data_IF_924660603477
#
_entry.id   IF_924660603477
#
_cell.length_a   1.000
_cell.length_b   1.000
_cell.length_c   1.000
_cell.angle_alpha   90.00
_cell.angle_beta   90.00
_cell.angle_gamma   90.00
#
_symmetry.space_group_name_H-M   'P 1'
#
loop_
_entity.id
_entity.type
_entity.pdbx_description
1 polymer ?
#
# COMPACT_ATOMS: atom_id res chain seq x y z
N UNK A 1 -10.44 5.57 -30.21
CA UNK A 1 -10.93 4.19 -29.59
C UNK A 1 -10.14 3.36 -28.90
N UNK A 2 -10.93 3.39 -28.05
CA UNK A 2 -9.69 2.64 -26.71
C UNK A 2 -10.68 0.91 -26.76
N UNK A 3 -9.43 0.35 -26.63
CA UNK A 3 -9.53 -1.16 -26.35
C UNK A 3 -9.90 -1.48 -25.03
N UNK A 4 -11.06 -1.70 -24.83
CA UNK A 4 -10.99 -2.46 -23.74
C UNK A 4 -10.94 -4.15 -23.13
N UNK A 5 -9.71 -3.87 -22.51
CA UNK A 5 -9.59 -5.36 -22.02
C UNK A 5 -10.91 -5.35 -21.13
N UNK A 6 -11.24 -6.50 -22.00
CA UNK A 6 -11.80 -7.52 -21.07
C UNK A 6 -11.13 -8.53 -19.94
N UNK A 7 -11.19 -8.36 -19.06
CA UNK A 7 -10.54 -8.98 -18.05
C UNK A 7 -11.08 -10.45 -18.15
N UNK A 8 -10.61 -11.60 -18.48
CA UNK A 8 -10.81 -12.77 -18.35
C UNK A 8 -10.63 -12.91 -16.98
N UNK A 9 -10.99 -13.70 -15.99
CA UNK A 9 -11.02 -13.71 -14.43
C UNK A 9 -10.62 -15.59 -14.45
N UNK A 10 -9.38 -15.52 -14.68
CA UNK A 10 -8.70 -16.73 -13.86
C UNK A 10 -8.68 -16.52 -12.57
N UNK A 11 -9.44 -18.28 -12.01
CA UNK A 11 -9.37 -17.75 -10.58
C UNK A 11 -8.56 -18.46 -10.23
N UNK A 12 -7.60 -17.39 -9.21
CA UNK A 12 -6.22 -18.01 -8.78
C UNK A 12 -6.29 -18.60 -7.69
N UNK A 13 -7.67 -18.88 -7.08
CA UNK A 13 -7.99 -19.53 -5.60
C UNK A 13 -7.09 -20.15 -4.89
N UNK A 14 -5.96 -19.83 -4.49
CA UNK A 14 -4.94 -20.68 -3.67
C UNK A 14 -4.19 -21.44 -4.21
N UNK A 15 -3.26 -20.53 -5.44
CA UNK A 15 -2.32 -20.26 -5.86
C UNK A 15 -1.11 -19.59 -4.62
N UNK A 16 -0.37 -20.63 -3.88
CA UNK A 16 0.66 -20.59 -2.95
C UNK A 16 1.99 -19.86 -3.94
N UNK A 17 2.85 -18.79 -3.31
CA UNK A 17 4.05 -18.19 -4.38
C UNK A 17 5.03 -19.39 -4.68
N UNK A 18 5.18 -19.23 -5.62
CA UNK A 18 6.00 -19.88 -5.94
C UNK A 18 7.73 -20.51 -5.14
N UNK A 19 8.42 -21.07 -5.13
CA UNK A 19 9.65 -21.40 -5.00
C UNK A 19 10.62 -20.40 -5.69
N UNK A 20 10.84 -19.47 -5.25
CA UNK A 20 11.54 -18.29 -6.54
C UNK A 20 13.11 -18.34 -6.37
N UNK A 21 13.73 -19.41 -4.99
CA UNK A 21 15.15 -19.77 -5.05
C UNK A 21 15.47 -20.94 -6.23
N UNK A 22 14.39 -21.53 -6.58
CA UNK A 22 14.67 -22.91 -7.31
C UNK A 22 13.81 -22.60 -8.69
N UNK A 23 14.10 -21.30 -9.71
CA UNK A 23 13.72 -21.45 -10.51
C UNK A 23 13.95 -20.27 -11.40
N UNK A 24 15.10 -20.95 -12.41
CA UNK A 24 16.20 -20.63 -13.41
C UNK A 24 15.36 -19.32 -14.53
N UNK A 25 14.21 -19.36 -14.27
CA UNK A 25 13.71 -18.71 -15.80
C UNK A 25 12.18 -18.46 -15.06
N UNK A 26 11.92 -16.87 -15.87
CA UNK A 26 10.92 -16.60 -15.56
C UNK A 26 9.65 -17.40 -16.08
N UNK A 27 8.47 -17.91 -16.09
CA UNK A 27 7.58 -18.66 -16.44
C UNK A 27 6.13 -17.72 -17.09
N UNK A 28 5.76 -18.12 -17.79
CA UNK A 28 5.17 -17.81 -19.16
C UNK A 28 3.75 -16.99 -18.14
N UNK A 29 3.44 -17.89 -17.05
CA UNK A 29 2.48 -17.18 -16.05
C UNK A 29 3.18 -15.91 -14.42
N UNK A 30 4.00 -15.73 -15.38
CA UNK A 30 4.74 -14.19 -14.77
C UNK A 30 5.38 -13.60 -15.93
N UNK A 31 4.74 -13.77 -16.57
CA UNK A 31 5.54 -12.56 -18.07
C UNK A 31 4.49 -11.59 -18.24
N UNK A 32 5.09 -10.48 -17.94
CA UNK A 32 4.17 -8.87 -18.25
C UNK A 32 4.37 -8.60 -19.58
N UNK A 33 3.51 -8.23 -19.89
CA UNK A 33 3.73 -7.60 -21.38
C UNK A 33 4.06 -6.23 -20.99
N UNK A 34 5.35 -5.61 -21.33
CA UNK A 34 4.81 -3.87 -21.48
C UNK A 34 4.15 -3.79 -22.82
N UNK A 35 3.10 -2.91 -22.81
CA UNK A 35 2.49 -2.23 -23.96
C UNK A 35 3.26 -0.34 -24.23
N UNK A 36 3.25 -0.64 -25.44
CA UNK A 36 4.00 0.60 -25.66
C UNK A 36 3.87 2.26 -24.59
N UNK A 37 2.96 2.22 -23.93
CA UNK A 37 2.32 3.07 -23.15
C UNK A 37 3.35 2.55 -22.13
N UNK A 38 3.82 2.00 -21.57
CA UNK A 38 4.57 1.63 -20.42
C UNK A 38 6.27 1.71 -21.09
N UNK A 39 6.72 2.20 -21.83
CA UNK A 39 7.98 2.66 -22.40
C UNK A 39 8.75 4.29 -21.04
N UNK A 40 9.44 3.73 -20.41
CA UNK A 40 10.06 5.55 -20.08
C UNK A 40 10.20 6.29 -21.51
N UNK A 41 9.45 7.45 -21.04
CA UNK A 41 9.38 8.64 -21.75
C UNK A 41 10.51 8.80 -21.99
N UNK A 42 11.36 9.04 -22.83
CA UNK A 42 12.88 9.83 -22.87
C UNK A 42 12.55 11.48 -23.22
N UNK A 43 12.22 11.59 -22.67
CA UNK A 43 12.41 13.58 -22.59
C UNK A 43 13.04 13.40 -21.81
N UNK A 44 13.94 14.59 -21.73
CA UNK A 44 14.88 15.56 -20.85
C UNK A 44 14.26 15.47 -19.48
N UNK A 45 14.92 14.76 -18.47
CA UNK A 45 14.50 14.83 -17.21
C UNK A 45 14.64 16.27 -17.46
N UNK A 46 14.21 17.58 -16.90
CA UNK A 46 13.97 18.28 -16.02
C UNK A 46 14.18 18.36 -14.89
N UNK A 47 15.26 18.52 -14.08
CA UNK A 47 15.61 18.06 -12.57
C UNK A 47 14.16 17.88 -11.32
N UNK A 48 14.29 17.15 -11.50
CA UNK A 48 13.51 16.86 -10.25
C UNK A 48 11.78 16.60 -10.12
N UNK A 49 11.21 15.81 -11.34
CA UNK A 49 9.89 15.22 -10.40
C UNK A 49 10.60 13.92 -9.87
N UNK A 50 10.48 14.15 -8.68
CA UNK A 50 10.27 13.23 -7.58
C UNK A 50 9.27 13.55 -6.60
N UNK A 51 8.68 12.23 -5.58
CA UNK A 51 7.96 12.44 -4.73
C UNK A 51 8.66 13.26 -3.63
N UNK A 52 7.49 14.40 -3.34
CA UNK A 52 8.27 15.45 -2.27
C UNK A 52 8.55 14.66 -0.91
N UNK A 53 9.35 15.23 -0.37
CA UNK A 53 9.63 15.09 1.54
C UNK A 53 9.12 16.19 1.94
N UNK A 54 8.34 15.59 2.83
CA UNK A 54 7.92 16.31 4.28
C UNK A 54 8.24 15.97 5.43
N UNK A 55 9.17 17.02 6.12
CA UNK A 55 9.47 17.09 7.67
C UNK A 55 7.99 17.18 8.09
N UNK A 56 7.68 15.72 9.17
CA UNK A 56 6.50 15.76 9.90
C UNK A 56 6.44 16.11 11.45
N UNK A 57 8.04 16.87 11.70
CA UNK A 57 7.72 17.58 12.85
C UNK A 57 7.72 19.01 12.62
N UNK A 58 8.14 19.89 11.43
CA UNK A 58 7.39 20.98 10.72
C UNK A 58 6.02 22.00 11.55
N UNK A 59 6.22 22.78 11.92
CA UNK A 59 5.13 23.80 12.31
C UNK A 59 4.04 23.65 10.72
N UNK A 60 4.98 23.89 9.68
CA UNK A 60 3.63 24.36 8.69
C UNK A 60 3.69 22.40 7.97
N UNK A 61 3.86 21.64 8.71
CA UNK A 61 3.76 20.53 7.87
C UNK A 61 2.41 20.16 7.17
N UNK A 62 1.42 20.89 7.75
CA UNK A 62 -0.26 20.53 6.93
C UNK A 62 0.11 21.83 5.68
N UNK A 63 0.63 22.45 5.57
CA UNK A 63 0.22 22.97 4.37
C UNK A 63 1.49 21.92 3.69
N UNK A 64 2.57 21.58 3.76
CA UNK A 64 3.05 20.60 3.06
C UNK A 64 2.43 19.37 2.33
N UNK A 65 1.88 18.93 3.78
CA UNK A 65 1.23 17.57 3.39
C UNK A 65 -0.11 17.47 2.33
N UNK A 66 -1.07 19.17 2.33
CA UNK A 66 -1.59 19.44 1.59
C UNK A 66 -1.05 19.70 0.37
N UNK A 67 -0.33 19.64 -0.09
CA UNK A 67 0.29 20.51 -0.99
C UNK A 67 1.06 19.05 -2.25
N UNK A 68 1.26 18.06 -0.85
CA UNK A 68 2.14 16.86 -1.37
C UNK A 68 0.66 16.06 -1.82
N UNK A 69 0.03 15.56 -1.12
CA UNK A 69 -1.55 15.22 -1.29
C UNK A 69 -2.58 15.81 -2.44
N UNK A 70 -2.67 16.75 -2.73
CA UNK A 70 -3.35 17.71 -3.67
C UNK A 70 -2.53 17.39 -5.22
N UNK A 71 -1.06 17.69 -5.63
CA UNK A 71 -0.57 17.40 -6.88
C UNK A 71 0.14 15.96 -7.07
N UNK A 72 0.76 14.88 -5.58
CA UNK A 72 1.16 14.05 -5.86
C UNK A 72 0.75 12.69 -5.68
N UNK A 73 -0.52 12.90 -4.75
CA UNK A 73 -0.74 11.77 -3.86
C UNK A 73 -0.51 11.22 -3.10
N UNK A 74 1.39 11.46 -3.01
CA UNK A 74 2.29 10.31 -2.50
C UNK A 74 3.64 11.44 -2.06
N UNK A 75 3.79 11.71 -0.99
CA UNK A 75 5.34 11.84 -0.18
C UNK A 75 6.12 11.08 0.69
N UNK A 76 7.24 11.41 0.60
CA UNK A 76 8.51 11.07 1.82
C UNK A 76 8.37 11.60 3.20
N UNK A 77 7.93 10.71 4.02
CA UNK A 77 8.10 11.34 5.36
C UNK A 77 9.27 11.31 6.19
N UNK A 78 9.68 12.30 6.36
CA UNK A 78 10.95 12.30 7.34
C UNK A 78 11.04 12.64 8.75
N UNK A 79 11.45 12.57 9.56
CA UNK A 79 11.27 13.73 10.83
C UNK A 79 9.89 12.95 11.94
N UNK A 80 9.42 11.17 11.59
CA UNK A 80 8.01 11.65 11.92
C UNK A 80 8.52 10.74 13.17
N UNK A 81 9.46 10.49 13.79
CA UNK A 81 9.84 10.20 15.11
C UNK A 81 9.65 8.43 15.52
N UNK A 82 9.75 7.72 14.68
CA UNK A 82 10.05 6.15 14.26
C UNK A 82 11.38 5.73 14.60
N UNK A 83 11.81 5.31 15.81
CA UNK A 83 13.69 4.95 15.21
C UNK A 83 13.98 3.95 14.38
N UNK A 84 15.04 4.60 13.29
CA UNK A 84 15.27 3.41 12.63
C UNK A 84 16.16 2.31 12.87
N UNK A 85 16.26 1.73 14.37
CA UNK A 85 16.42 0.38 14.52
C UNK A 85 15.18 -0.69 14.37
N UNK A 86 13.75 0.09 14.49
CA UNK A 86 12.74 -0.81 14.78
C UNK A 86 12.36 -0.88 13.01
N UNK A 87 12.61 -0.30 12.09
CA UNK A 87 13.03 -0.71 10.96
C UNK A 87 13.69 -1.42 10.26
N UNK A 88 14.57 -1.51 10.91
CA UNK A 88 16.18 -2.57 10.71
C UNK A 88 15.47 -3.94 10.98
N UNK A 89 15.08 -4.06 12.78
CA UNK A 89 14.57 -5.23 13.00
C UNK A 89 13.65 -5.80 11.95
N UNK A 90 12.31 -4.71 11.69
CA UNK A 90 11.41 -5.26 11.09
C UNK A 90 11.92 -5.58 10.01
N UNK A 91 12.69 -5.15 9.14
CA UNK A 91 13.40 -5.83 7.68
C UNK A 91 14.00 -7.26 8.38
N UNK A 92 14.61 -7.21 9.31
CA UNK A 92 15.17 -8.17 9.61
C UNK A 92 14.70 -9.33 10.00
N UNK A 93 13.89 -9.52 10.83
CA UNK A 93 12.48 -10.35 11.02
C UNK A 93 11.62 -10.54 9.50
N UNK A 94 11.44 -9.74 8.75
CA UNK A 94 10.69 -10.61 7.59
C UNK A 94 11.76 -10.95 6.63
N UNK A 95 13.09 -10.70 6.65
CA UNK A 95 13.64 -11.66 5.58
C UNK A 95 13.61 -13.23 6.52
N UNK A 96 13.94 -13.32 8.00
CA UNK A 96 13.98 -14.36 8.48
C UNK A 96 13.00 -15.07 8.32
N UNK A 97 11.73 -14.52 8.17
CA UNK A 97 10.31 -15.53 7.69
C UNK A 97 10.55 -15.80 6.18
N UNK A 98 10.84 -14.67 5.41
CA UNK A 98 11.04 -15.01 3.54
C UNK A 98 12.05 -15.97 3.50
N UNK A 99 12.92 -16.45 4.56
CA UNK A 99 14.22 -17.31 4.15
C UNK A 99 13.97 -18.81 4.69
N UNK A 100 12.92 -18.62 5.31
CA UNK A 100 12.35 -20.34 5.53
C UNK A 100 11.70 -20.85 3.90
N UNK A 101 11.75 -21.91 4.53
CA UNK A 101 11.95 -23.82 3.39
C UNK A 101 10.12 -23.10 2.85
N UNK A 102 10.02 -23.28 1.82
CA UNK A 102 8.53 -22.99 1.03
C UNK A 102 7.47 -24.09 2.11
N UNK A 103 7.86 -25.20 1.87
CA UNK A 103 6.87 -25.89 3.42
C UNK A 103 7.08 -25.16 4.45
N UNK A 104 7.68 -24.70 5.04
CA UNK A 104 7.49 -24.20 6.48
C UNK A 104 6.48 -22.51 6.45
N UNK A 105 6.86 -22.26 5.18
CA UNK A 105 5.86 -21.23 5.05
C UNK A 105 4.41 -21.25 4.65
N UNK A 106 4.47 -22.04 4.53
CA UNK A 106 3.02 -22.68 3.92
C UNK A 106 2.10 -23.09 5.09
N UNK A 107 2.48 -23.52 6.05
CA UNK A 107 2.38 -23.99 7.48
C UNK A 107 1.21 -22.61 7.81
N UNK A 108 1.70 -21.14 7.67
CA UNK A 108 0.57 -20.14 7.72
C UNK A 108 0.04 -19.64 6.89
N UNK A 109 -0.12 -20.65 5.48
CA UNK A 109 -0.84 -19.91 4.37
C UNK A 109 -1.75 -19.39 4.36
N UNK A 110 -2.41 -18.10 3.64
CA UNK A 110 -3.60 -17.43 4.46
C UNK A 110 -4.88 -18.48 3.94
N UNK A 111 -5.97 -18.26 4.62
CA UNK A 111 -7.27 -18.29 3.98
C UNK A 111 -7.74 -17.67 2.93
N UNK A 112 -8.56 -18.77 1.86
CA UNK A 112 -8.89 -17.73 0.80
C UNK A 112 -9.86 -16.67 1.32
N UNK A 113 -10.86 -16.25 2.18
CA UNK A 113 -11.34 -15.38 2.96
C UNK A 113 -11.01 -14.27 3.60
N UNK A 114 -9.50 -15.17 4.48
CA UNK A 114 -8.71 -14.37 5.10
C UNK A 114 -8.06 -12.80 4.78
N UNK A 115 -7.41 -12.75 5.67
CA UNK A 115 -6.23 -11.10 5.16
C UNK A 115 -4.94 -11.45 5.70
N UNK A 116 -4.98 -11.99 7.32
CA UNK A 116 -3.53 -12.73 7.73
C UNK A 116 -3.06 -14.16 7.24
N UNK A 117 -1.84 -14.23 7.21
CA UNK A 117 -0.91 -15.37 6.54
C UNK A 117 0.06 -15.00 5.78
N UNK A 118 0.64 -16.27 4.71
CA UNK A 118 1.63 -16.37 4.00
C UNK A 118 0.72 -16.42 2.59
N UNK A 119 1.26 -15.58 1.82
CA UNK A 119 0.99 -15.90 0.22
C UNK A 119 1.18 -15.00 -0.67
N UNK A 120 0.32 -14.76 -1.76
CA UNK A 120 0.67 -13.87 -2.80
C UNK A 120 -0.24 -12.74 -2.33
N UNK A 121 0.45 -11.32 -2.96
CA UNK A 121 -0.79 -10.42 -2.50
C UNK A 121 -1.87 -10.53 -3.00
N UNK A 122 -2.92 -9.92 -1.83
CA UNK A 122 -4.51 -10.39 -2.31
C UNK A 122 -4.94 -9.63 -3.98
N UNK A 123 -4.55 -8.78 -4.40
CA UNK A 123 -4.93 -8.17 -5.40
C UNK A 123 -4.63 -8.71 -6.70
N UNK A 124 -3.75 -9.81 -6.41
CA UNK A 124 -2.92 -11.12 -7.39
C UNK A 124 -4.55 -11.54 -8.37
N UNK A 125 -5.22 -11.80 -7.57
CA UNK A 125 -6.72 -12.51 -8.07
C UNK A 125 -7.20 -11.51 -9.21
N UNK A 126 -6.95 -10.04 -9.12
CA UNK A 126 -7.68 -9.08 -10.36
C UNK A 126 -6.80 -9.34 -11.47
N UNK A 127 -5.73 -9.93 -11.28
CA UNK A 127 -4.89 -9.92 -12.59
C UNK A 127 -4.74 -10.92 -13.04
N UNK A 128 -4.48 -11.30 -14.75
CA UNK A 128 -4.22 -12.57 -15.63
C UNK A 128 -2.88 -12.93 -14.96
N UNK A 129 -2.08 -12.24 -14.68
CA UNK A 129 -0.64 -12.81 -14.31
C UNK A 129 -0.14 -12.73 -13.78
N UNK A 130 0.49 -13.75 -13.20
CA UNK A 130 1.08 -13.61 -11.68
C UNK A 130 2.51 -12.52 -11.35
N UNK A 131 2.41 -12.42 -9.85
CA UNK A 131 3.54 -11.41 -9.60
C UNK A 131 4.31 -11.85 -9.21
N UNK A 132 5.88 -11.53 -8.69
CA UNK A 132 6.96 -11.90 -8.82
C UNK A 132 7.00 -11.32 -7.36
N UNK A 133 6.31 -11.90 -6.59
CA UNK A 133 6.26 -11.61 -5.15
C UNK A 133 5.44 -12.34 -4.30
N UNK A 134 6.28 -12.54 -3.18
CA UNK A 134 5.53 -13.30 -2.14
C UNK A 134 5.10 -12.27 -1.09
N UNK A 135 4.16 -12.17 0.31
CA UNK A 135 3.68 -11.80 1.14
C UNK A 135 3.40 -12.16 2.56
N UNK A 136 3.30 -11.48 3.76
CA UNK A 136 2.88 -12.43 4.75
C UNK A 136 2.15 -11.02 5.46
N UNK A 137 0.13 -11.41 5.36
CA UNK A 137 -0.25 -10.31 6.46
C UNK A 137 -0.47 -10.32 7.98
N UNK A 138 -0.94 -9.14 8.23
CA UNK A 138 -1.72 -9.34 9.29
C UNK A 138 -2.63 -8.50 10.16
N UNK A 139 -3.26 -8.82 10.64
CA UNK A 139 -3.98 -7.92 11.53
C UNK A 139 -3.60 -8.02 13.03
N UNK A 140 -3.15 -7.16 13.86
CA UNK A 140 -3.35 -7.44 15.87
C UNK A 140 -1.97 -8.51 15.68
N UNK A 141 -2.63 -9.26 16.95
CA UNK A 141 -0.77 -10.08 16.92
C UNK A 141 -0.73 -11.06 15.88
N UNK A 142 0.75 -11.26 16.00
CA UNK A 142 1.47 -12.08 14.88
C UNK A 142 1.22 -13.38 15.57
N UNK A 143 1.20 -13.96 16.87
CA UNK A 143 1.58 -14.98 17.37
C UNK A 143 1.09 -16.44 17.08
N UNK A 144 -0.65 -16.44 16.97
CA UNK A 144 -0.60 -17.98 16.31
C UNK A 144 -0.17 -18.20 14.92
N UNK A 145 0.77 -17.56 13.92
CA UNK A 145 1.14 -17.49 13.14
C UNK A 145 2.09 -17.81 13.13
N UNK A 146 3.10 -16.89 13.77
CA UNK A 146 4.47 -16.93 14.32
C UNK A 146 4.82 -18.02 15.01
N UNK A 147 4.26 -18.92 15.90
CA UNK A 147 4.55 -20.11 16.88
C UNK A 147 4.25 -21.37 16.34
N UNK A 148 4.07 -21.62 14.90
CA UNK A 148 3.53 -22.33 13.47
C UNK A 148 5.00 -22.42 13.20
N UNK A 149 5.22 -21.06 12.72
CA UNK A 149 6.56 -21.03 12.00
C UNK A 149 7.87 -21.24 12.93
N UNK A 150 7.84 -21.19 14.20
CA UNK A 150 9.02 -21.15 15.21
C UNK A 150 8.38 -21.18 16.75
N UNK A 151 8.02 -22.24 16.67
CA UNK A 151 7.46 -23.15 17.64
C UNK A 151 8.49 -22.73 19.28
N UNK A 152 9.44 -22.77 19.00
CA UNK A 152 10.43 -21.96 20.30
C UNK A 152 10.96 -21.08 19.94
N UNK A 153 11.01 -19.90 19.25
CA UNK A 153 11.72 -18.83 18.91
C UNK A 153 10.86 -17.59 18.05
N UNK A 154 9.59 -17.87 18.17
CA UNK A 154 8.74 -16.68 17.95
C UNK A 154 8.64 -15.47 18.38
N UNK A 155 9.18 -15.31 19.88
CA UNK A 155 9.31 -14.28 20.51
C UNK A 155 9.68 -12.92 20.27
N UNK A 156 10.80 -12.78 19.70
CA UNK A 156 11.35 -11.69 18.99
C UNK A 156 10.32 -11.39 17.68
N UNK A 157 10.21 -12.14 17.32
CA UNK A 157 9.55 -11.60 15.80
C UNK A 157 7.88 -10.94 16.46
N UNK A 158 7.04 -11.52 17.42
CA UNK A 158 5.82 -10.95 17.71
C UNK A 158 6.38 -9.39 18.10
N UNK A 159 7.41 -9.73 19.22
CA UNK A 159 7.75 -8.38 19.33
C UNK A 159 8.39 -6.86 19.09
N UNK A 160 8.76 -7.38 17.69
CA UNK A 160 8.92 -6.39 16.69
C UNK A 160 7.82 -5.88 16.27
N UNK A 161 7.24 -6.92 15.69
CA UNK A 161 5.56 -6.44 14.74
C UNK A 161 4.82 -5.98 15.63
N UNK A 162 4.64 -5.83 16.74
CA UNK A 162 4.10 -5.19 17.54
C UNK A 162 3.86 -4.32 18.13
N UNK A 163 5.26 -3.91 18.20
CA UNK A 163 5.83 -2.54 18.43
C UNK A 163 6.05 -1.63 17.27
N UNK A 164 6.06 -2.59 15.97
CA UNK A 164 5.79 -1.65 14.81
C UNK A 164 4.56 -0.91 14.86
N UNK A 165 3.81 -1.83 14.58
CA UNK A 165 1.97 -1.84 14.38
C UNK A 165 1.80 -0.57 15.34
N UNK A 166 2.43 -0.43 16.75
CA UNK A 166 1.83 0.86 17.63
C UNK A 166 2.39 1.63 17.34
N UNK A 167 3.55 2.01 16.88
CA UNK A 167 4.27 3.52 15.94
C UNK A 167 3.68 3.39 14.80
N UNK A 168 3.16 2.67 14.30
CA UNK A 168 2.62 3.80 12.79
C UNK A 168 1.44 3.63 13.05
N UNK A 169 1.19 2.80 14.16
CA UNK A 169 -0.45 3.63 14.33
C UNK A 169 -0.46 4.81 14.40
N UNK A 170 0.19 5.13 16.10
CA UNK A 170 0.57 6.17 16.44
C UNK A 170 0.81 7.50 15.50
N UNK A 171 1.50 7.19 14.40
CA UNK A 171 2.21 8.05 13.14
C UNK A 171 0.71 8.30 12.21
N UNK A 172 -0.15 7.04 11.78
CA UNK A 172 -1.14 7.02 11.43
C UNK A 172 -2.10 8.11 11.63
N UNK A 173 -2.44 8.06 13.25
CA UNK A 173 -3.19 9.24 13.90
C UNK A 173 -2.78 10.71 13.56
N UNK A 174 -1.55 10.40 13.69
CA UNK A 174 -0.93 11.79 13.84
C UNK A 174 -1.07 12.52 12.13
N UNK A 175 -0.77 11.74 11.30
CA UNK A 175 -1.23 12.25 9.87
C UNK A 175 -2.42 12.60 9.70
N UNK A 176 -3.55 11.41 10.22
CA UNK A 176 -5.07 12.14 9.78
C UNK A 176 -4.89 13.24 10.60
N UNK A 177 -4.88 14.09 11.20
CA UNK A 177 -4.88 15.25 12.06
C UNK A 177 -4.27 15.95 11.56
N UNK A 178 -2.95 15.61 10.65
CA UNK A 178 -2.44 16.98 10.11
C UNK A 178 -2.89 16.86 8.58
N UNK A 179 -3.57 15.87 7.77
CA UNK A 179 -4.55 15.82 6.65
C UNK A 179 -6.27 16.61 6.93
N UNK A 180 -6.57 16.62 7.91
CA UNK A 180 -7.77 17.21 8.06
C UNK A 180 -7.08 18.57 8.25
N UNK A 181 -6.59 18.82 9.23
CA UNK A 181 -6.21 20.53 9.67
C UNK A 181 -5.93 21.08 8.24
N UNK A 182 -5.36 20.34 7.12
CA UNK A 182 -4.77 20.63 6.07
C UNK A 182 -5.55 20.93 5.17
N UNK A 183 -7.59 20.53 5.49
CA UNK A 183 -8.12 20.77 4.69
C UNK A 183 -9.25 21.59 5.24
N UNK A 184 -9.12 22.29 6.19
CA UNK A 184 -9.37 23.19 7.26
C UNK A 184 -10.45 22.91 7.96
N UNK A 185 -10.43 21.62 8.82
CA UNK A 185 -11.23 20.81 9.52
C UNK A 185 -10.22 21.05 11.19
N UNK A 186 -10.29 22.12 11.36
CA UNK A 186 -9.53 22.38 12.27
C UNK A 186 -10.49 21.86 14.20
N UNK A 187 -11.69 22.20 13.95
CA UNK A 187 -12.49 22.09 15.20
C UNK A 187 -12.59 20.44 15.39
N UNK A 188 -12.46 20.62 16.54
CA UNK A 188 -12.71 18.98 17.37
C UNK A 188 -14.23 18.13 17.24
N UNK A 189 -15.61 19.14 16.54
CA UNK A 189 -16.55 18.41 15.66
C UNK A 189 -16.15 17.55 14.52
N UNK A 190 -15.10 18.51 13.93
CA UNK A 190 -14.58 17.79 12.56
C UNK A 190 -13.46 16.99 12.94
N UNK A 191 -12.94 16.54 13.86
CA UNK A 191 -12.05 14.70 13.88
C UNK A 191 -12.86 14.07 14.73
N UNK A 192 -14.10 14.11 15.21
CA UNK A 192 -15.66 13.31 15.90
C UNK A 192 -15.63 12.32 14.75
N UNK A 193 -14.93 12.15 13.50
CA UNK A 193 -15.54 11.48 12.49
C UNK A 193 -14.70 10.00 12.60
N UNK A 194 -13.19 10.87 13.52
CA UNK A 194 -12.58 9.57 13.24
C UNK A 194 -11.98 9.02 14.42
N UNK A 195 -12.88 9.78 15.59
CA UNK A 195 -12.53 9.15 17.14
C UNK A 195 -13.61 8.09 17.22
N UNK A 196 -12.93 7.04 17.48
CA UNK A 196 -14.19 5.79 17.91
C UNK A 196 -14.73 5.65 19.27
N UNK A 197 -16.13 5.80 18.36
CA UNK A 197 -16.81 5.90 20.16
C UNK A 197 -17.13 4.66 20.76
N UNK A 198 -16.61 3.34 19.96
CA UNK A 198 -16.46 2.06 20.52
C UNK A 198 -15.21 1.67 20.10
N UNK A 199 -14.73 0.00 20.08
CA UNK A 199 -13.49 -0.62 19.69
C UNK A 199 -13.96 -1.25 18.19
N UNK A 200 -15.46 -1.38 18.05
CA UNK A 200 -15.56 -2.07 16.45
C UNK A 200 -15.87 -0.70 15.92
N UNK A 201 -15.76 0.82 16.23
CA UNK A 201 -15.39 2.09 15.35
C UNK A 201 -14.23 2.51 15.18
N UNK A 202 -12.92 1.43 16.11
CA UNK A 202 -11.91 1.89 15.69
C UNK A 202 -10.91 1.45 14.41
N UNK A 203 -10.78 2.55 13.78
CA UNK A 203 -9.78 2.60 12.35
C UNK A 203 -8.84 1.06 12.12
N UNK A 204 -9.24 0.35 11.40
CA UNK A 204 -8.26 -1.18 11.02
C UNK A 204 -7.09 -0.68 10.68
N UNK A 205 -6.08 -1.48 11.40
CA UNK A 205 -4.76 -1.27 10.90
C UNK A 205 -4.23 -3.02 9.75
N UNK A 206 -3.70 -2.87 8.66
CA UNK A 206 -3.59 -4.21 8.47
C UNK A 206 -1.77 -4.16 8.08
N UNK A 207 -0.87 -4.69 8.27
CA UNK A 207 0.15 -5.14 8.15
C UNK A 207 0.71 -6.36 7.02
N UNK A 208 1.76 -5.41 6.09
CA UNK A 208 2.02 -6.57 5.20
C UNK A 208 3.64 -6.69 4.64
N UNK A 209 4.43 -7.49 4.99
CA UNK A 209 5.76 -7.67 4.79
C UNK A 209 5.47 -8.09 3.29
N UNK A 210 6.30 -7.80 2.42
CA UNK A 210 6.10 -7.76 0.92
C UNK A 210 8.00 -8.15 0.69
N UNK A 211 7.65 -9.36 0.23
CA UNK A 211 9.14 -9.87 -0.31
C UNK A 211 9.08 -10.13 -2.16
N UNK A 212 10.35 -9.30 -2.71
CA UNK A 212 10.75 -9.46 -4.15
C UNK A 212 12.03 -9.79 -4.31
N UNK A 213 12.03 -11.43 -4.16
CA UNK A 213 13.46 -11.97 -4.63
C UNK A 213 13.93 -11.76 -5.86
N UNK A 214 15.18 -11.94 -6.70
CA UNK A 214 16.01 -11.41 -7.44
C UNK A 214 14.96 -12.61 -8.40
N UNK A 215 14.97 -11.66 -9.90
CA UNK A 215 14.14 -11.94 -10.80
C UNK A 215 15.24 -12.56 -12.00
N UNK A 216 15.12 -13.79 -12.46
CA UNK A 216 16.04 -13.76 -14.05
C UNK A 216 15.97 -13.07 -14.93
N UNK A 217 14.35 -12.50 -15.19
CA UNK A 217 14.08 -11.71 -16.22
C UNK A 217 13.05 -10.54 -15.94
N UNK A 218 13.96 -9.57 -15.26
CA UNK A 218 13.09 -8.26 -14.40
C UNK A 218 12.42 -7.62 -15.39
N UNK A 219 13.16 -7.29 -16.63
CA UNK A 219 11.97 -6.25 -17.43
C UNK A 219 10.55 -7.11 -18.28
N UNK A 220 10.28 -8.45 -18.02
CA UNK A 220 9.48 -8.64 -18.63
C UNK A 220 8.49 -9.36 -17.07
N UNK A 221 8.86 -8.63 -16.08
CA UNK A 221 8.46 -9.80 -14.85
C UNK A 221 7.92 -8.19 -14.08
N UNK A 222 6.71 -8.56 -13.14
CA UNK A 222 6.37 -7.37 -12.62
C UNK A 222 6.00 -7.75 -11.13
N UNK A 223 6.69 -7.21 -9.50
CA UNK A 223 6.60 -7.24 -8.37
C UNK A 223 5.01 -6.75 -7.71
N UNK A 224 4.55 -5.95 -8.20
CA UNK A 224 3.24 -5.73 -7.78
C UNK A 224 2.70 -4.78 -9.27
N UNK A 225 1.72 -5.69 -9.44
CA UNK A 225 1.04 -5.00 -10.60
C UNK A 225 0.45 -2.87 -10.50
N UNK A 226 0.53 -2.03 -11.21
CA UNK A 226 -0.49 -1.08 -11.91
C UNK A 226 -1.75 -0.85 -10.69
N UNK A 227 -1.82 -0.40 -9.44
CA UNK A 227 -3.09 -0.16 -8.93
C UNK A 227 -3.04 0.99 -7.82
N UNK A 228 -4.09 1.12 -7.45
CA UNK A 228 -4.10 2.15 -6.58
C UNK A 228 -4.74 1.52 -5.19
N UNK A 229 -4.46 1.92 -3.94
CA UNK A 229 -4.75 1.32 -2.80
C UNK A 229 -6.16 1.83 -2.33
N UNK A 230 -6.77 0.78 -1.68
CA UNK A 230 -8.13 1.12 -0.99
C UNK A 230 -8.13 1.49 0.44
N UNK A 231 -7.16 1.89 0.75
CA UNK A 231 -7.15 2.49 2.51
C UNK A 231 -7.43 4.25 2.15
N UNK A 232 -7.42 4.30 3.30
CA UNK A 232 -7.49 6.15 3.43
C UNK A 232 -5.62 6.52 2.48
N UNK A 233 -4.58 5.69 3.26
CA UNK A 233 -3.52 6.38 3.00
C UNK A 233 -2.87 4.56 3.73
N UNK A 234 -1.69 4.74 3.35
CA UNK A 234 -0.35 3.62 3.47
C UNK A 234 0.34 4.10 3.61
N UNK A 235 1.58 3.89 4.94
CA UNK A 235 3.02 3.92 5.26
C UNK A 235 3.55 2.94 4.62
N UNK A 236 4.55 2.91 3.87
CA UNK A 236 5.66 1.90 3.31
C UNK A 236 6.91 2.10 3.69
N UNK A 237 7.52 1.30 4.50
CA UNK A 237 9.16 1.27 4.39
C UNK A 237 9.47 0.27 3.64
N UNK A 238 10.23 1.18 2.61
CA UNK A 238 11.17 0.27 1.44
C UNK A 238 12.36 -0.16 1.88
N UNK A 239 12.68 -0.78 2.73
CA UNK A 239 14.12 -1.05 2.45
C UNK A 239 15.30 -0.13 1.73
N UNK A 240 16.16 -1.16 1.30
CA UNK A 240 16.96 -0.02 0.92
C UNK A 240 17.53 -0.25 -0.68
N UNK A 241 16.43 -0.91 -1.12
CA UNK A 241 16.11 -1.44 -2.77
C UNK A 241 15.16 -0.83 -3.43
N UNK A 242 15.67 -0.07 -4.22
CA UNK A 242 14.31 0.26 -5.77
C UNK A 242 13.84 -0.79 -5.76
N UNK A 243 12.16 0.06 -6.44
CA UNK A 243 11.70 -0.87 -6.90
C UNK A 243 9.98 -0.40 -6.79
N UNK A 244 9.59 0.75 -5.96
CA UNK A 244 7.94 1.59 -5.97
C UNK A 244 8.70 2.32 -7.09
N UNK A 245 7.46 2.45 -7.86
CA UNK A 245 7.02 3.24 -8.88
C UNK A 245 5.78 4.23 -9.12
N UNK A 246 5.32 5.41 -8.77
CA UNK A 246 4.44 6.29 -9.25
C UNK A 246 3.73 6.63 -10.83
N UNK A 247 2.79 6.72 -11.16
CA UNK A 247 2.27 7.39 -12.19
C UNK A 247 2.37 8.83 -12.45
N UNK A 248 2.36 9.46 -13.12
CA UNK A 248 2.38 10.88 -13.22
C UNK A 248 1.74 11.05 -14.90
N UNK A 249 0.86 11.53 -15.15
CA UNK A 249 0.06 11.80 -16.50
C UNK A 249 0.88 12.45 -17.58
N UNK A 250 2.05 13.60 -17.11
CA UNK A 250 2.97 14.14 -17.88
C UNK A 250 4.22 13.47 -18.03
N UNK A 251 4.33 13.03 -16.85
CA UNK A 251 5.84 11.86 -16.86
C UNK A 251 5.67 10.73 -17.51
N UNK A 252 5.04 9.89 -16.88
CA UNK A 252 4.62 8.27 -17.26
C UNK A 252 4.92 7.95 -15.76
N UNK A 253 6.11 7.06 -15.71
CA UNK A 253 6.62 5.97 -14.45
C UNK A 253 7.77 6.80 -13.78
N UNK A 254 7.68 7.13 -12.55
CA UNK A 254 8.72 7.52 -12.00
C UNK A 254 8.91 7.22 -10.47
N UNK A 255 10.58 6.58 -10.41
CA UNK A 255 10.86 5.84 -9.29
C UNK A 255 10.59 6.61 -8.21
N UNK A 256 10.43 5.83 -7.06
CA UNK A 256 10.27 6.35 -5.35
C UNK A 256 11.31 5.69 -4.68
N UNK A 257 12.97 6.65 -4.91
CA UNK A 257 14.31 6.04 -4.31
C UNK A 257 13.68 6.20 -2.87
N UNK A 258 14.42 4.75 -2.07
CA UNK A 258 14.18 4.53 -1.06
C UNK A 258 15.02 5.42 -0.31
N UNK A 259 14.79 6.60 0.94
CA UNK A 259 15.93 6.86 1.51
C UNK A 259 16.04 6.58 3.18
N UNK A 260 16.86 6.39 3.93
CA UNK A 260 17.03 6.01 4.84
C UNK A 260 16.56 6.49 5.90
N UNK A 261 15.64 5.66 6.94
CA UNK A 261 14.79 6.17 7.68
C UNK A 261 13.43 7.14 7.56
N UNK A 262 13.33 6.95 5.97
CA UNK A 262 11.78 7.77 5.52
C UNK A 262 10.65 6.89 5.11
N UNK A 263 9.55 7.25 5.26
CA UNK A 263 7.92 6.45 5.48
C UNK A 263 7.66 6.78 3.47
N UNK A 264 7.50 6.41 2.93
CA UNK A 264 6.12 6.41 1.87
C UNK A 264 4.93 6.87 2.18
N UNK A 265 4.17 7.66 2.57
CA UNK A 265 3.18 8.15 2.41
C UNK A 265 2.24 7.96 1.31
N UNK A 266 1.23 7.03 0.69
CA UNK A 266 0.74 6.99 0.00
C UNK A 266 -0.75 7.04 0.18
N UNK A 267 -1.49 8.32 -0.72
CA UNK A 267 -3.51 8.45 -0.88
C UNK A 267 -3.91 7.47 -1.23
N UNK A 268 -5.32 6.84 -0.45
CA UNK A 268 -5.82 5.80 -1.15
C UNK A 268 -7.31 6.29 -1.47
N UNK A 269 -7.88 5.67 -2.13
CA UNK A 269 -9.24 5.89 -2.97
C UNK A 269 -10.15 6.14 -1.83
N UNK A 270 -10.03 5.76 -0.36
CA UNK A 270 -10.72 6.02 0.89
C UNK A 270 -10.90 7.88 0.85
N UNK A 271 -9.46 7.94 0.94
CA UNK A 271 -9.16 9.40 1.93
C UNK A 271 -9.56 10.09 0.27
N UNK A 272 -8.89 10.09 -0.90
CA UNK A 272 -9.68 10.64 -2.19
C UNK A 272 -11.25 11.06 -2.05
N UNK A 273 -11.76 10.05 -1.57
CA UNK A 273 -13.46 10.25 -1.35
C UNK A 273 -13.45 11.25 -0.31
N UNK A 274 -13.12 11.05 1.11
CA UNK A 274 -13.40 11.47 2.12
C UNK A 274 -12.48 13.44 1.84
N UNK A 275 -11.92 13.71 1.38
CA UNK A 275 -11.20 15.44 0.78
C UNK A 275 -12.19 15.48 -0.59
N UNK A 276 -13.20 15.36 -0.55
CA UNK A 276 -13.50 15.47 -1.81
C UNK A 276 -12.88 15.52 -3.16
N UNK A 277 -11.87 14.53 -3.14
CA UNK A 277 -11.40 14.35 -4.58
C UNK A 277 -10.22 14.85 -4.83
N UNK A 278 -10.11 16.28 -3.66
CA UNK A 278 -8.96 17.06 -3.59
C UNK A 278 -7.82 16.32 -3.21
N UNK A 279 -7.23 15.58 -2.44
CA UNK A 279 -5.92 14.41 -2.39
C UNK A 279 -6.46 13.59 -3.76
N UNK A 280 -5.26 13.55 -4.26
CA UNK A 280 -5.02 12.25 -5.45
C UNK A 280 -4.97 10.65 -4.81
N UNK A 281 -5.51 9.77 -5.34
CA UNK A 281 -5.14 8.33 -5.01
C UNK A 281 -4.25 7.85 -6.40
N UNK A 282 -2.88 8.03 -6.04
CA UNK A 282 -2.19 8.03 -7.14
C UNK A 282 -1.83 6.52 -7.36
N UNK A 283 -1.69 5.97 -8.72
CA UNK A 283 -1.33 4.70 -9.24
C UNK A 283 0.31 4.01 -9.28
N UNK A 284 0.66 3.52 -8.72
CA UNK A 284 1.69 2.97 -8.64
C UNK A 284 1.90 1.46 -8.75
N UNK A 285 2.78 1.15 -8.91
CA UNK A 285 3.22 -0.57 -9.53
C UNK A 285 4.82 -0.62 -8.68
N UNK A 286 5.49 -2.14 -8.14
CA UNK A 286 6.60 -2.30 -8.02
C UNK A 286 7.49 -3.19 -9.02
N UNK A 287 8.18 -2.46 -9.63
CA UNK A 287 9.13 -3.41 -10.53
C UNK A 287 10.25 -4.56 -9.93
N UNK A 288 10.31 -5.12 -10.50
CA UNK A 288 11.69 -6.13 -10.06
C UNK A 288 12.91 -5.89 -10.44
N UNK A 289 13.70 -6.42 -9.83
CA UNK A 289 15.27 -6.62 -10.42
C UNK A 289 16.56 -8.02 -10.16
N UNK A 290 17.28 -8.12 -10.78
CA UNK A 290 18.15 -9.16 -11.20
C UNK A 290 19.33 -9.07 -10.21
N UNK A 291 19.44 -8.41 -8.93
CA UNK A 291 20.66 -8.29 -8.40
C UNK A 291 20.66 -8.79 -6.88
N UNK A 292 19.51 -7.84 -6.45
CA UNK A 292 19.20 -7.49 -5.26
C UNK A 292 17.71 -8.24 -4.71
N UNK A 293 17.29 -9.15 -3.27
CA UNK A 293 16.22 -8.84 -3.22
C UNK A 293 15.60 -8.09 -2.28
N UNK A 294 14.74 -7.72 -2.72
CA UNK A 294 14.21 -6.60 -2.11
C UNK A 294 12.85 -6.89 -0.92
N UNK A 295 13.40 -6.49 0.05
CA UNK A 295 11.75 -6.59 1.18
C UNK A 295 11.21 -4.85 1.32
N UNK A 296 9.86 -4.86 1.29
CA UNK A 296 9.21 -3.68 2.32
C UNK A 296 8.53 -3.88 2.89
N UNK A 297 8.08 -3.21 3.55
CA UNK A 297 6.95 -3.09 4.91
C UNK A 297 5.58 -2.30 4.35
N UNK A 298 4.74 -2.57 4.39
CA UNK A 298 3.51 -1.82 4.11
C UNK A 298 2.46 -2.14 5.16
N UNK A 299 1.83 -0.57 5.87
CA UNK A 299 0.95 -0.54 7.07
C UNK A 299 -0.34 0.06 6.08
N UNK A 300 -1.44 -0.47 6.05
CA UNK A 300 -2.35 0.20 5.53
C UNK A 300 -3.50 0.76 6.64
N UNK A 301 -3.96 1.99 6.68
CA UNK A 301 -4.70 2.57 7.69
C UNK A 301 -6.48 2.38 6.91
N UNK A 302 -7.04 1.94 7.53
CA UNK A 302 -8.41 1.12 6.81
C UNK A 302 -9.64 1.86 8.10
N UNK A 303 -10.75 2.31 7.27
CA UNK A 303 -11.46 2.30 8.68
C UNK A 303 -12.47 1.23 8.43
N UNK A 304 -13.50 1.58 9.76
CA UNK A 304 -13.77 -0.09 9.67
C UNK A 304 -14.54 -0.78 8.87
N UNK A 305 -14.65 -1.60 8.71
CA UNK A 305 -15.46 -2.83 7.63
C UNK A 305 -16.72 -2.30 7.00
N UNK A 306 -17.75 -1.83 7.89
CA UNK A 306 -18.88 -1.48 7.58
C UNK A 306 -18.99 0.07 7.93
N UNK A 307 -18.11 0.67 8.01
CA UNK A 307 -18.42 2.17 7.86
C UNK A 307 -18.43 3.12 6.54
N UNK A 308 -19.36 3.77 6.71
CA UNK A 308 -19.48 4.58 5.88
C UNK A 308 -18.45 5.52 5.55
N UNK A 309 -17.98 5.85 4.25
CA UNK A 309 -17.15 6.84 4.03
C UNK A 309 -17.69 7.91 2.76
N UNK A 310 -17.72 9.19 2.97
CA UNK A 310 -18.12 9.89 2.05
C UNK A 310 -17.48 11.47 1.82
N UNK A 311 -17.69 12.32 1.36
CA UNK A 311 -17.26 13.68 1.02
C UNK A 311 -17.33 13.95 2.73
N UNK A 312 -16.50 15.17 2.88
CA UNK A 312 -16.66 15.55 4.49
C UNK A 312 -17.86 16.86 3.77
N UNK A 313 -18.57 17.20 4.91
CA UNK A 313 -19.99 18.02 4.60
C UNK A 313 -19.34 19.37 4.78
N UNK A 314 -18.03 19.76 5.35
CA UNK A 314 -17.98 20.84 5.30
C UNK A 314 -17.12 21.49 4.06
N UNK A 315 -16.07 20.45 3.52
CA UNK A 315 -15.38 20.52 1.76
C UNK A 315 -16.66 20.77 0.90
N UNK A 316 -17.54 20.18 1.26
CA UNK A 316 -19.06 20.07 -0.24
C UNK A 316 -19.90 21.29 0.19
N UNK A 317 -19.60 21.93 1.36
CA UNK A 317 -19.92 23.55 1.19
C UNK A 317 -19.08 24.35 1.04
N UNK A 318 -18.24 23.95 0.79
CA UNK A 318 -16.97 25.06 -0.33
C UNK A 318 -17.14 24.68 -1.58
N UNK A 319 -17.34 23.58 -2.17
CA UNK A 319 -17.13 22.88 -4.05
C UNK A 319 -18.62 23.12 -3.87
N UNK A 320 -19.22 23.20 -3.44
CA UNK A 320 -20.95 23.32 -4.00
C UNK A 320 -21.68 22.04 -4.21
N UNK A 321 -21.09 20.70 -4.34
CA UNK A 321 -21.66 19.95 -4.56
C UNK A 321 -20.58 18.48 -4.07
N UNK A 322 -21.37 17.51 -3.92
CA UNK A 322 -20.47 16.17 -3.34
C UNK A 322 -20.18 15.31 -4.73
N UNK A 323 -18.69 15.30 -5.18
CA UNK A 323 -18.44 14.23 -6.35
C UNK A 323 -18.68 12.69 -5.94
N UNK A 324 -18.82 12.06 -4.60
CA UNK A 324 -19.09 10.86 -4.65
C UNK A 324 -20.48 10.73 -3.70
N UNK A 325 -20.69 9.54 -3.84
CA UNK A 325 -21.50 8.92 -3.09
C UNK A 325 -21.07 8.30 -1.45
N UNK A 326 -22.28 8.84 -0.32
CA UNK A 326 -21.31 7.75 0.82
C UNK A 326 -21.44 5.83 0.16
N UNK A 327 -20.30 5.01 0.60
CA UNK A 327 -19.85 3.93 0.28
C UNK A 327 -19.03 3.54 1.65
N UNK A 328 -19.42 2.08 1.82
CA UNK A 328 -18.70 1.36 3.10
C UNK A 328 -17.40 0.94 2.40
N UNK A 329 -16.66 0.45 3.45
CA UNK A 329 -14.96 -0.18 2.86
C UNK A 329 -15.28 -1.44 2.03
N UNK A 330 -16.24 -2.46 2.94
CA UNK A 330 -16.74 -3.66 2.07
C UNK A 330 -16.86 -3.17 0.74
N UNK A 331 -18.25 -2.67 0.43
CA UNK A 331 -19.00 -2.49 -0.34
C UNK A 331 -17.91 -1.40 -1.93
N UNK A 332 -17.32 -0.96 -1.38
CA UNK A 332 -15.62 -0.35 -2.03
C UNK A 332 -14.97 -1.59 -2.66
N UNK A 333 -14.42 -2.21 -1.92
CA UNK A 333 -13.42 -3.49 -2.06
C UNK A 333 -14.20 -4.41 -3.07
N UNK A 334 -15.37 -4.72 -2.83
CA UNK A 334 -15.77 -5.53 -3.68
C UNK A 334 -16.29 -4.79 -5.61
N UNK A 335 -16.49 -3.77 -5.09
CA UNK A 335 -16.62 -2.90 -6.41
C UNK A 335 -15.30 -3.18 -7.19
N UNK A 336 -14.34 -2.73 -6.78
CA UNK A 336 -13.00 -2.18 -6.98
C UNK A 336 -12.86 -3.75 -7.78
N UNK A 337 -12.89 -4.74 -6.92
CA UNK A 337 -12.51 -6.38 -6.98
C UNK A 337 -12.92 -6.75 -8.78
N UNK A 338 -14.48 -5.73 -9.15
CA UNK A 338 -14.83 -6.48 -10.50
C UNK A 338 -14.48 -5.12 -10.97
N UNK A 339 -13.53 -4.33 -11.01
CA UNK A 339 -12.71 -3.63 -12.15
C UNK A 339 -12.51 -2.80 -11.49
N UNK A 340 -10.66 -2.99 -11.12
CA UNK A 340 -9.81 -2.08 -10.54
C UNK A 340 -9.89 -0.62 -11.12
N UNK A 341 -10.09 -0.29 -12.31
CA UNK A 341 -9.87 1.05 -13.11
C UNK A 341 -11.26 1.91 -13.12
N UNK A 342 -12.49 1.54 -12.41
CA UNK A 342 -13.44 1.89 -12.98
C UNK A 342 -14.06 2.12 -11.04
N UNK A 343 -13.39 1.84 -10.32
CA UNK A 343 -13.64 1.80 -8.59
C UNK A 343 -14.86 3.05 -8.35
N UNK A 344 -13.49 4.26 -8.61
CA UNK A 344 -13.69 5.54 -8.18
C UNK A 344 -15.16 6.17 -9.03
N UNK A 345 -15.13 5.69 -10.57
CA UNK A 345 -16.02 6.48 -11.58
C UNK A 345 -17.01 6.06 -11.40
N UNK A 346 -17.67 4.51 -10.46
CA UNK A 346 -18.85 3.98 -10.62
C UNK A 346 -19.32 4.21 -9.23
N UNK A 347 -18.98 5.02 -8.23
CA UNK A 347 -19.42 5.42 -6.84
C UNK A 347 -19.54 7.66 -7.33
N UNK A 348 -18.75 8.10 -8.39
CA UNK A 348 -19.40 9.63 -8.35
C UNK A 348 -20.79 9.90 -9.01
N UNK A 349 -21.03 10.87 -8.58
CA UNK A 349 -22.39 11.62 -8.87
C UNK A 349 -22.34 12.06 -10.09
#
# INVERSE_FOLDING_TARGET
MNPTMKLQTQTFNNVLPLDFNNVPTLPDSYVWSTTPSESPCLHSIDEKQVPPFVDIGDPIAFSLVRDACEKWGVFQAINHGIPLSLFQETEFEARRLFSLPTEQKQLVARLPEGFTGYGLVRISRNFPKLMWSECFGMTGSPVEHASQLWPQDHAKFCEVMEQFQVEMKTLCEKLVAIMLRSLGLTNEQDTKWFEPKNESDRAKCFLQLNSYPVCPDPDRAMGLAPHTDSSLFTLLYQGGINGLQVYDDGVGWIDVQPVEGALVVNVGDLMHIVSNGRFKSVLHRVVVNNTRHRISTAFFYLPPWDAKVSPLTKLVEFDHFPMYRPVTWKEYVETKSKDLSKALDSIRI
#
